data_IF_510434331535
#
_entry.id   IF_510434331535
#
_cell.length_a   1.000
_cell.length_b   1.000
_cell.length_c   1.000
_cell.angle_alpha   90.00
_cell.angle_beta   90.00
_cell.angle_gamma   90.00
#
_symmetry.space_group_name_H-M   'P 1'
#
loop_
_entity.id
_entity.type
_entity.pdbx_description
1 polymer ?
#
# COMPACT_ATOMS: atom_id res chain seq x y z
N UNK A 1 58.30 -45.78 -28.98
CA UNK A 1 56.83 -45.70 -29.04
C UNK A 1 56.29 -44.67 -30.07
N UNK A 2 54.98 -45.09 -30.72
CA UNK A 2 54.93 -44.36 -32.11
C UNK A 2 53.96 -43.19 -32.61
N UNK A 3 53.94 -42.67 -33.30
CA UNK A 3 53.88 -41.17 -33.68
C UNK A 3 52.51 -41.24 -34.16
N UNK A 4 51.85 -40.51 -33.97
CA UNK A 4 50.88 -39.02 -35.12
C UNK A 4 49.62 -38.62 -34.69
N UNK A 5 49.07 -37.65 -35.69
CA UNK A 5 48.52 -36.78 -35.15
C UNK A 5 47.22 -36.87 -35.73
N UNK A 6 45.66 -36.05 -35.61
CA UNK A 6 44.76 -35.04 -35.88
C UNK A 6 43.57 -36.10 -36.35
N UNK A 7 42.51 -35.74 -36.55
CA UNK A 7 41.45 -36.37 -37.09
C UNK A 7 39.94 -35.93 -36.74
N UNK A 8 39.22 -35.01 -37.58
CA UNK A 8 38.09 -34.86 -37.29
C UNK A 8 37.60 -35.40 -38.43
N UNK A 9 35.99 -35.77 -38.19
CA UNK A 9 34.76 -36.13 -39.22
C UNK A 9 34.08 -35.06 -39.53
N UNK A 10 33.91 -34.87 -41.33
CA UNK A 10 33.24 -33.89 -41.87
C UNK A 10 31.49 -34.51 -41.70
N UNK A 11 30.19 -33.97 -42.00
CA UNK A 11 29.33 -34.29 -43.11
C UNK A 11 28.42 -32.77 -42.96
N UNK A 12 28.03 -31.88 -43.32
CA UNK A 12 26.95 -31.34 -43.82
C UNK A 12 26.41 -31.97 -45.27
N UNK A 13 25.42 -31.68 -45.64
CA UNK A 13 24.36 -30.93 -45.76
C UNK A 13 22.63 -30.84 -45.49
N UNK A 14 22.15 -30.03 -46.78
CA UNK A 14 20.80 -29.99 -46.34
C UNK A 14 19.53 -29.63 -45.74
N UNK A 15 18.79 -28.98 -46.22
CA UNK A 15 17.63 -27.40 -45.59
C UNK A 15 15.93 -27.95 -45.57
N UNK A 16 15.81 -27.28 -45.16
CA UNK A 16 13.76 -27.34 -45.36
C UNK A 16 13.31 -28.62 -44.26
N UNK A 17 12.22 -28.14 -43.52
CA UNK A 17 11.26 -27.41 -43.59
C UNK A 17 10.04 -27.28 -42.61
N UNK A 18 9.21 -25.97 -42.41
CA UNK A 18 8.86 -25.76 -41.64
C UNK A 18 7.63 -27.13 -41.01
N UNK A 19 7.03 -26.78 -39.69
CA UNK A 19 6.03 -27.40 -39.04
C UNK A 19 5.63 -26.74 -37.48
N UNK A 20 4.69 -25.91 -37.04
CA UNK A 20 4.22 -25.04 -36.37
C UNK A 20 3.57 -26.20 -35.21
N UNK A 21 4.04 -26.83 -34.59
CA UNK A 21 3.59 -27.20 -33.56
C UNK A 21 2.92 -27.02 -32.34
N UNK A 22 1.52 -27.17 -32.75
CA UNK A 22 0.35 -26.57 -31.35
C UNK A 22 1.02 -27.37 -29.89
N UNK A 23 1.12 -25.85 -29.50
CA UNK A 23 1.20 -25.70 -28.15
C UNK A 23 -0.26 -25.03 -27.39
N UNK A 24 -0.61 -25.91 -27.18
CA UNK A 24 -2.45 -26.19 -26.40
C UNK A 24 -1.84 -24.69 -24.87
N UNK A 25 -2.62 -23.68 -25.22
CA UNK A 25 -2.17 -22.74 -24.35
C UNK A 25 -3.50 -23.09 -23.19
N UNK A 26 -3.09 -23.68 -22.24
CA UNK A 26 -3.92 -23.63 -21.17
C UNK A 26 -4.41 -21.93 -20.95
N UNK A 27 -5.34 -22.09 -20.66
CA UNK A 27 -6.39 -20.95 -20.30
C UNK A 27 -5.74 -20.77 -19.19
N UNK A 28 -4.66 -19.76 -18.76
CA UNK A 28 -4.84 -19.04 -17.31
C UNK A 28 -5.62 -18.43 -17.41
N UNK A 29 -6.96 -18.32 -16.93
CA UNK A 29 -8.11 -17.66 -16.51
C UNK A 29 -6.98 -16.61 -15.66
N UNK A 30 -6.83 -15.73 -16.54
CA UNK A 30 -6.19 -14.56 -15.69
C UNK A 30 -7.18 -14.15 -14.39
N UNK A 31 -7.05 -14.63 -12.70
CA UNK A 31 -7.31 -13.90 -11.74
C UNK A 31 -6.77 -12.72 -11.89
N UNK A 32 -7.98 -11.55 -12.62
CA UNK A 32 -7.81 -10.51 -12.03
C UNK A 32 -7.49 -9.74 -10.70
N UNK A 33 -5.81 -9.70 -10.24
CA UNK A 33 -5.80 -9.50 -9.20
C UNK A 33 -6.61 -8.13 -9.02
N UNK A 34 -7.68 -7.82 -8.31
CA UNK A 34 -8.46 -7.05 -7.08
C UNK A 34 -7.38 -6.06 -6.55
N UNK A 35 -7.14 -4.96 -7.17
CA UNK A 35 -6.47 -3.56 -6.77
C UNK A 35 -7.31 -2.92 -5.47
N UNK A 36 -6.25 -3.87 -4.17
CA UNK A 36 -6.55 -3.59 -3.10
C UNK A 36 -6.59 -1.96 -2.90
N UNK A 37 -5.45 -1.25 -2.74
CA UNK A 37 -5.25 -0.20 -2.82
C UNK A 37 -4.84 0.93 -4.36
N UNK A 38 -5.58 2.15 -3.63
CA UNK A 38 -5.55 3.11 -4.52
C UNK A 38 -4.66 3.60 -5.06
N UNK A 39 -4.16 4.52 -6.55
CA UNK A 39 -2.99 4.84 -6.92
C UNK A 39 -2.55 6.21 -6.11
N UNK A 40 -1.46 6.37 -6.36
CA UNK A 40 -1.32 7.58 -5.43
C UNK A 40 -1.68 9.21 -6.13
N UNK A 41 -1.79 9.90 -5.73
CA UNK A 41 -2.10 11.75 -6.03
C UNK A 41 -0.61 12.34 -7.36
N UNK A 42 -0.88 12.37 -7.95
CA UNK A 42 0.14 13.63 -8.38
C UNK A 42 1.01 14.47 -7.99
N UNK A 43 1.86 14.28 -7.91
CA UNK A 43 3.00 15.51 -7.02
C UNK A 43 2.23 17.12 -7.28
N UNK A 44 1.86 17.41 -8.29
CA UNK A 44 1.10 18.23 -9.19
C UNK A 44 -0.29 18.55 -8.17
N UNK A 45 -0.93 17.41 -8.32
CA UNK A 45 -2.33 17.60 -7.29
C UNK A 45 -1.97 17.70 -5.79
N UNK A 46 -0.97 16.88 -5.37
CA UNK A 46 -0.51 17.39 -3.54
C UNK A 46 -0.13 18.98 -3.74
N UNK A 47 0.52 19.21 -4.71
CA UNK A 47 1.51 20.45 -4.11
C UNK A 47 -0.07 21.91 -3.94
N UNK A 48 -1.07 21.53 -5.09
CA UNK A 48 -1.81 22.34 -5.46
C UNK A 48 -3.26 22.33 -4.26
N UNK A 49 -3.24 21.21 -3.91
CA UNK A 49 -3.93 20.06 -2.50
C UNK A 49 -3.85 21.26 -1.30
N UNK A 50 -2.57 21.41 -1.19
CA UNK A 50 -1.80 21.56 0.10
C UNK A 50 -1.77 23.18 0.22
N UNK A 51 -1.33 24.03 -1.21
CA UNK A 51 -1.67 25.08 -1.00
C UNK A 51 -2.89 25.85 -0.83
N UNK A 52 -3.97 25.29 -1.36
CA UNK A 52 -5.74 25.31 -1.08
C UNK A 52 -5.98 25.14 -0.09
N UNK A 53 -5.26 24.53 0.86
CA UNK A 53 -6.15 23.90 2.08
C UNK A 53 -6.78 22.64 2.25
N UNK A 54 -6.82 22.44 1.45
CA UNK A 54 -7.78 20.89 1.32
C UNK A 54 -7.19 19.35 0.94
N UNK A 55 -5.68 19.10 1.26
CA UNK A 55 -5.01 18.63 1.65
C UNK A 55 -4.59 18.87 2.99
N UNK A 56 -4.46 17.98 4.20
CA UNK A 56 -3.40 17.83 5.21
C UNK A 56 -2.03 16.97 4.81
N UNK A 57 -0.92 17.80 5.34
CA UNK A 57 0.17 16.41 5.45
C UNK A 57 0.30 16.67 7.29
N UNK A 58 0.91 15.73 7.52
CA UNK A 58 1.63 15.15 8.55
C UNK A 58 2.26 13.59 8.92
N UNK A 59 3.13 13.55 10.30
CA UNK A 59 3.24 12.24 10.48
C UNK A 59 2.36 10.87 10.68
N UNK A 60 2.14 10.03 10.26
CA UNK A 60 0.97 9.09 10.68
C UNK A 60 1.86 8.33 11.59
N UNK A 61 0.63 8.49 12.83
CA UNK A 61 1.09 7.47 14.09
C UNK A 61 0.49 6.07 13.98
N UNK A 62 0.62 4.93 13.67
CA UNK A 62 -0.38 3.43 14.05
C UNK A 62 -0.67 3.40 15.30
N UNK A 63 -1.93 2.68 15.91
CA UNK A 63 -1.90 2.08 16.98
C UNK A 63 -1.11 0.85 17.11
N UNK A 64 -0.23 0.50 17.92
CA UNK A 64 0.57 -1.04 18.02
C UNK A 64 -0.43 -1.96 18.29
N UNK A 65 -1.11 -1.89 19.41
CA UNK A 65 -2.55 -2.52 19.63
C UNK A 65 -3.75 -3.31 18.92
N UNK A 66 -3.94 -2.38 18.28
CA UNK A 66 -4.97 -2.03 17.43
C UNK A 66 -4.55 -1.25 15.63
N UNK A 67 -3.76 -1.65 14.68
CA UNK A 67 -2.69 -1.62 13.16
C UNK A 67 -3.79 -1.11 12.63
N UNK A 68 -5.51 -1.62 12.58
CA UNK A 68 -6.49 -0.19 12.06
C UNK A 68 -6.58 0.60 12.39
N UNK A 69 -6.28 1.32 13.27
CA UNK A 69 -6.33 2.58 13.89
C UNK A 69 -5.07 3.18 13.80
N UNK A 70 -5.55 4.61 12.94
CA UNK A 70 -3.84 5.43 12.63
C UNK A 70 -4.41 6.89 12.84
N UNK A 71 -3.78 7.80 12.92
CA UNK A 71 -4.06 9.06 13.42
C UNK A 71 -2.66 10.13 12.59
N UNK A 72 -3.35 11.58 12.14
CA UNK A 72 -2.46 12.31 11.67
C UNK A 72 -2.57 13.47 12.69
N UNK A 73 -2.03 13.97 13.66
CA UNK A 73 -1.59 15.32 14.30
C UNK A 73 -2.87 16.55 13.36
N UNK A 74 -4.06 17.18 14.12
CA UNK A 74 -4.10 18.36 12.98
C UNK A 74 -3.82 19.59 13.16
N UNK A 75 -3.59 19.83 12.22
CA UNK A 75 -2.92 21.46 11.85
C UNK A 75 -2.79 22.24 12.90
N UNK A 76 -4.96 22.35 13.34
CA UNK A 76 -4.87 23.59 13.85
C UNK A 76 -4.94 22.97 15.99
N UNK A 77 -4.33 21.95 16.07
CA UNK A 77 -3.43 21.54 17.14
C UNK A 77 -4.85 20.79 18.28
N UNK A 78 -6.09 20.59 17.35
CA UNK A 78 -7.25 20.03 18.22
C UNK A 78 -7.09 18.57 18.13
N UNK A 79 -8.57 18.24 17.89
CA UNK A 79 -8.40 16.43 17.57
C UNK A 79 -7.55 15.56 16.28
N UNK A 80 -7.43 14.64 16.74
CA UNK A 80 -6.32 14.04 15.59
C UNK A 80 -7.10 13.49 14.27
N UNK A 81 -6.90 13.51 12.80
CA UNK A 81 -7.60 13.13 12.00
C UNK A 81 -7.32 11.56 12.43
N UNK A 82 -8.44 10.52 12.28
CA UNK A 82 -8.91 9.53 12.17
C UNK A 82 -8.65 8.81 10.76
N UNK A 83 -7.90 7.68 10.56
CA UNK A 83 -7.71 7.00 9.47
C UNK A 83 -8.29 5.92 9.83
N UNK A 84 -9.11 5.29 9.80
CA UNK A 84 -10.06 3.91 9.89
C UNK A 84 -9.16 2.38 8.39
N UNK A 85 -8.59 1.85 9.04
CA UNK A 85 -7.70 0.63 8.33
C UNK A 85 -6.76 0.87 7.35
N UNK A 86 -6.70 -0.59 6.95
CA UNK A 86 -5.52 -0.51 6.40
C UNK A 86 -5.08 -0.02 4.55
N UNK A 87 -6.87 -0.39 4.18
CA UNK A 87 -7.08 0.60 2.36
C UNK A 87 -6.88 1.89 2.77
N UNK A 88 -7.27 2.42 3.77
CA UNK A 88 -7.50 4.01 3.93
C UNK A 88 -6.56 4.59 3.94
N UNK A 89 -5.38 3.84 5.17
CA UNK A 89 -4.09 4.59 5.18
C UNK A 89 -2.77 4.47 3.32
N UNK A 90 -3.33 3.83 3.21
CA UNK A 90 -2.56 3.05 1.67
C UNK A 90 -1.18 2.99 1.96
N UNK A 91 -0.83 1.78 2.35
CA UNK A 91 0.57 1.44 2.19
C UNK A 91 1.66 1.67 3.13
N UNK A 92 0.90 3.18 3.33
CA UNK A 92 1.95 3.69 4.60
C UNK A 92 2.14 2.92 5.78
N UNK A 93 3.14 3.45 6.44
CA UNK A 93 3.74 2.63 7.70
C UNK A 93 3.85 4.02 8.83
N UNK A 94 4.06 3.46 9.86
CA UNK A 94 4.05 4.43 11.10
C UNK A 94 5.28 5.51 10.99
N UNK A 95 5.51 6.29 10.86
CA UNK A 95 6.28 7.50 10.98
C UNK A 95 6.35 8.03 9.57
N UNK A 96 5.98 7.45 8.56
CA UNK A 96 5.55 7.71 7.07
C UNK A 96 4.77 9.80 7.80
N UNK A 97 5.54 10.63 6.59
CA UNK A 97 5.06 11.86 6.11
C UNK A 97 3.69 11.64 4.98
N UNK A 98 2.52 11.47 5.46
CA UNK A 98 2.04 11.43 4.12
C UNK A 98 0.59 12.80 4.21
N UNK A 99 0.05 12.69 3.15
CA UNK A 99 -1.15 13.44 2.86
C UNK A 99 -2.44 12.92 2.88
N UNK A 100 -3.57 13.75 3.49
CA UNK A 100 -4.68 12.93 3.61
C UNK A 100 -5.72 13.89 2.40
N UNK A 101 -6.67 13.81 2.77
CA UNK A 101 -8.23 14.23 2.01
C UNK A 101 -9.12 14.33 3.32
N UNK A 102 -9.69 15.24 3.60
CA UNK A 102 -10.86 15.22 4.90
C UNK A 102 -12.11 14.52 4.02
N UNK A 103 -12.39 13.61 4.20
CA UNK A 103 -13.77 13.51 3.96
C UNK A 103 -15.10 14.80 4.43
N UNK A 104 -16.40 14.29 4.03
CA UNK A 104 -17.46 15.51 4.56
C UNK A 104 -18.08 14.85 5.37
N UNK A 105 -18.41 15.62 6.53
CA UNK A 105 -18.57 15.83 7.29
C UNK A 105 -19.55 14.22 8.11
N UNK A 106 -20.49 14.31 6.92
CA UNK A 106 -21.49 13.06 6.84
C UNK A 106 -21.00 11.86 6.97
N UNK A 107 -19.85 11.71 6.49
CA UNK A 107 -18.86 10.62 6.48
C UNK A 107 -18.12 10.59 7.24
N UNK A 108 -18.15 11.18 8.58
CA UNK A 108 -16.95 10.89 9.66
C UNK A 108 -17.41 10.38 10.82
N UNK A 109 -16.62 9.04 10.63
CA UNK A 109 -17.06 8.37 11.98
C UNK A 109 -16.81 8.45 13.22
N UNK A 110 -18.12 8.50 13.90
CA UNK A 110 -17.76 8.71 15.46
C UNK A 110 -17.64 7.64 16.48
N UNK A 111 -16.56 7.61 16.91
CA UNK A 111 -16.10 6.66 17.92
C UNK A 111 -16.65 6.62 19.13
N UNK A 112 -17.91 6.06 18.90
CA UNK A 112 -18.90 6.14 20.28
C UNK A 112 -18.16 5.56 21.69
N UNK A 113 -16.44 4.55 21.68
CA UNK A 113 -16.07 4.14 22.61
C UNK A 113 -15.49 5.50 23.48
N UNK A 114 -15.44 6.79 22.99
CA UNK A 114 -14.86 8.01 24.74
C UNK A 114 -15.79 7.85 24.56
N UNK A 115 -17.53 7.66 24.71
CA UNK A 115 -18.48 8.08 25.73
C UNK A 115 -18.89 7.31 26.51
N UNK A 116 -18.40 6.12 26.75
CA UNK A 116 -18.49 4.83 27.99
C UNK A 116 -17.30 4.67 28.40
N UNK A 117 -16.06 5.56 28.72
CA UNK A 117 -15.53 4.61 30.07
C UNK A 117 -16.05 5.88 31.10
N UNK A 118 -16.82 4.45 31.79
CA UNK A 118 -17.80 5.62 33.21
C UNK A 118 -16.42 5.99 34.01
N UNK A 119 -15.82 5.31 34.31
CA UNK A 119 -14.13 5.30 34.89
C UNK A 119 -12.83 4.76 34.49
N UNK A 120 -11.86 6.16 34.08
CA UNK A 120 -10.97 5.41 33.39
C UNK A 120 -10.09 5.69 34.80
N UNK A 121 -9.72 4.35 35.51
CA UNK A 121 -8.78 4.68 36.09
C UNK A 121 -7.13 4.73 35.87
N UNK A 122 -6.14 6.10 35.83
CA UNK A 122 -5.04 6.10 35.67
C UNK A 122 -4.49 6.20 37.46
N UNK A 123 -4.07 5.36 37.98
CA UNK A 123 -3.36 6.01 39.11
C UNK A 123 -4.56 5.67 40.30
N UNK A 124 -3.85 5.82 41.63
CA UNK A 124 -4.62 5.43 42.79
C UNK A 124 -5.48 6.75 43.32
N UNK A 125 -5.91 7.54 42.95
CA UNK A 125 -6.59 8.82 43.36
C UNK A 125 -7.80 8.90 42.45
N UNK A 126 -9.14 8.48 43.04
CA UNK A 126 -10.59 9.54 43.10
C UNK A 126 -10.10 10.99 43.64
N UNK A 127 -10.52 11.62 43.34
CA UNK A 127 -10.82 13.23 43.60
C UNK A 127 -12.00 13.56 43.23
N UNK A 128 -13.52 14.39 44.15
CA UNK A 128 -14.32 14.09 44.29
C UNK A 128 -14.76 15.52 43.45
#
# INVERSE_FOLDING_TARGET
MNFRHQGTPKGAPYAASSTPGERKNWSKATRTRKKIFEAYMSKEDVSKGLKRKTLIQGPLRINPKKYHDAFIPSPDGTQDIFIDGVVARNRALNGDVVVVKLLPKEQWKVSVTNLLVPFSWRGNSCRA
#
